data_IF_148885231806
#
_entry.id   IF_148885231806
#
_cell.length_a   1.000
_cell.length_b   1.000
_cell.length_c   1.000
_cell.angle_alpha   90.00
_cell.angle_beta   90.00
_cell.angle_gamma   90.00
#
_symmetry.space_group_name_H-M   'P 1'
#
loop_
_entity.id
_entity.type
_entity.pdbx_description
1 polymer ?
#
# COMPACT_ATOMS: atom_id res chain seq x y z
N UNK A 1 -15.02 2.70 -21.33
CA UNK A 1 -14.20 1.34 -20.61
C UNK A 1 -15.28 0.46 -20.18
N UNK A 2 -16.19 -0.07 -19.23
CA UNK A 2 -17.14 -0.59 -18.29
C UNK A 2 -17.28 -1.79 -19.61
N UNK A 3 -18.03 -1.45 -21.41
CA UNK A 3 -17.73 -2.24 -22.52
C UNK A 3 -16.72 -3.05 -23.06
N UNK A 4 -15.90 -2.34 -22.46
CA UNK A 4 -14.26 -3.45 -23.10
C UNK A 4 -14.07 -4.01 -21.83
N UNK A 5 -14.33 -3.80 -20.75
CA UNK A 5 -13.54 -4.77 -19.68
C UNK A 5 -15.16 -6.05 -19.87
N UNK A 6 -16.29 -6.04 -20.54
CA UNK A 6 -17.06 -7.12 -19.92
C UNK A 6 -17.27 -7.72 -21.44
N UNK A 7 -16.08 -7.16 -22.73
CA UNK A 7 -15.38 -7.92 -23.69
C UNK A 7 -14.05 -8.97 -23.15
N UNK A 8 -13.37 -8.45 -22.09
CA UNK A 8 -12.31 -8.82 -22.20
C UNK A 8 -12.42 -9.98 -21.19
N UNK A 9 -13.30 -9.59 -20.41
CA UNK A 9 -14.01 -11.14 -19.35
C UNK A 9 -14.76 -12.39 -20.16
N UNK A 10 -14.56 -12.32 -21.40
CA UNK A 10 -14.74 -13.40 -22.16
C UNK A 10 -14.10 -13.76 -23.21
N UNK A 11 -13.13 -13.37 -22.96
CA UNK A 11 -11.98 -13.36 -24.16
C UNK A 11 -10.85 -14.69 -24.12
N UNK A 12 -10.24 -15.08 -24.74
CA UNK A 12 -9.61 -16.94 -25.06
C UNK A 12 -8.62 -16.49 -24.25
N UNK A 13 -7.89 -15.18 -23.70
CA UNK A 13 -6.84 -15.38 -22.45
C UNK A 13 -7.34 -15.16 -21.33
N UNK A 14 -6.97 -16.42 -20.76
CA UNK A 14 -7.63 -17.22 -19.29
C UNK A 14 -7.50 -15.98 -18.20
N UNK A 15 -6.18 -15.07 -18.24
CA UNK A 15 -5.36 -14.51 -17.79
C UNK A 15 -6.11 -12.93 -17.34
N UNK A 16 -5.91 -12.68 -18.49
CA UNK A 16 -6.88 -11.10 -18.85
C UNK A 16 -8.58 -11.18 -18.71
N UNK A 17 -9.03 -12.45 -19.04
CA UNK A 17 -10.46 -12.69 -18.58
C UNK A 17 -10.81 -12.84 -17.31
N UNK A 18 -10.09 -13.52 -16.59
CA UNK A 18 -10.06 -13.28 -14.68
C UNK A 18 -9.84 -12.56 -14.18
N UNK A 19 -8.74 -11.74 -14.76
CA UNK A 19 -8.50 -10.17 -14.45
C UNK A 19 -10.17 -9.12 -14.36
N UNK A 20 -10.13 -9.52 -15.62
CA UNK A 20 -11.49 -8.39 -15.87
C UNK A 20 -12.80 -9.46 -15.45
N UNK A 21 -12.81 -10.02 -15.23
CA UNK A 21 -13.79 -10.77 -14.45
C UNK A 21 -14.26 -10.39 -12.77
N UNK A 22 -12.59 -10.29 -12.11
CA UNK A 22 -12.74 -9.68 -10.63
C UNK A 22 -13.03 -8.75 -10.43
N UNK A 23 -12.64 -7.84 -11.87
CA UNK A 23 -12.57 -5.95 -11.70
C UNK A 23 -14.10 -6.75 -11.31
N UNK A 24 -15.23 -6.64 -12.46
CA UNK A 24 -16.72 -6.26 -12.66
C UNK A 24 -17.06 -7.06 -11.62
N UNK A 25 -16.66 -8.10 -10.79
CA UNK A 25 -17.49 -8.44 -9.62
C UNK A 25 -16.96 -8.19 -8.43
N UNK A 26 -15.99 -6.96 -8.55
CA UNK A 26 -15.38 -6.62 -6.84
C UNK A 26 -14.92 -7.78 -6.47
N UNK A 27 -14.58 -9.06 -7.16
CA UNK A 27 -13.53 -9.66 -5.86
C UNK A 27 -11.87 -9.08 -6.28
N UNK A 28 -11.95 -8.29 -5.38
CA UNK A 28 -10.43 -7.32 -5.76
C UNK A 28 -9.58 -8.53 -4.76
N UNK A 29 -8.21 -8.49 -5.13
CA UNK A 29 -6.81 -9.01 -4.38
C UNK A 29 -6.77 -8.17 -3.01
N UNK A 30 -7.05 -9.28 -1.94
CA UNK A 30 -6.60 -8.64 -0.66
C UNK A 30 -5.07 -8.21 -0.34
N UNK A 31 -5.09 -6.89 0.35
CA UNK A 31 -3.76 -6.09 0.61
C UNK A 31 -4.11 -6.44 1.92
N UNK A 32 -2.37 -6.22 2.31
CA UNK A 32 -1.82 -6.25 3.30
C UNK A 32 -0.49 -5.28 3.71
N UNK A 33 -1.02 -4.27 4.97
CA UNK A 33 -0.34 -2.92 4.94
C UNK A 33 0.60 -3.21 6.00
N UNK A 34 1.76 -3.04 6.08
CA UNK A 34 2.67 -3.79 7.10
C UNK A 34 2.59 -2.66 8.23
N UNK A 35 2.21 -1.31 8.02
CA UNK A 35 2.37 -0.49 8.55
C UNK A 35 1.01 -0.27 10.16
N UNK A 36 0.19 -1.15 9.06
CA UNK A 36 -1.40 -1.61 10.15
C UNK A 36 -1.27 -2.77 10.82
N UNK A 37 -0.76 -3.46 10.12
CA UNK A 37 -0.57 -4.80 10.55
C UNK A 37 0.68 -4.96 11.76
N UNK A 38 2.06 -4.41 11.68
CA UNK A 38 2.90 -3.76 12.39
C UNK A 38 2.69 -2.34 13.19
N UNK A 39 2.24 -2.00 13.79
CA UNK A 39 1.97 -0.56 14.27
C UNK A 39 2.96 -0.61 15.22
N UNK A 40 3.85 0.89 15.42
CA UNK A 40 4.12 1.09 16.35
C UNK A 40 3.66 0.99 17.99
N UNK A 41 5.00 0.65 18.68
CA UNK A 41 4.17 -0.39 20.07
C UNK A 41 4.61 1.31 20.90
N UNK A 42 3.64 1.32 22.34
CA UNK A 42 3.87 2.12 23.19
C UNK A 42 5.46 2.29 23.68
N UNK A 43 5.75 3.51 23.51
CA UNK A 43 7.16 3.29 24.08
C UNK A 43 8.43 3.15 23.18
N UNK A 44 7.55 2.76 21.43
CA UNK A 44 8.60 2.31 20.93
C UNK A 44 9.25 3.43 20.47
N UNK A 45 11.08 3.10 19.90
CA UNK A 45 11.58 4.36 19.31
C UNK A 45 11.36 4.24 17.62
N UNK A 46 11.53 4.74 16.83
CA UNK A 46 10.96 5.31 15.33
C UNK A 46 11.41 3.84 14.59
N UNK A 47 13.23 3.85 15.09
CA UNK A 47 13.95 3.18 14.82
C UNK A 47 13.35 1.65 15.14
N UNK A 48 13.24 1.14 16.21
CA UNK A 48 12.47 -0.12 16.57
C UNK A 48 11.42 -0.52 16.06
N UNK A 49 10.66 0.26 15.62
CA UNK A 49 9.19 -0.37 14.86
C UNK A 49 10.08 -0.52 13.16
N UNK A 50 10.16 0.53 12.88
CA UNK A 50 10.90 0.10 11.46
C UNK A 50 11.79 -1.09 11.32
N UNK A 51 12.80 -1.78 12.08
CA UNK A 51 13.48 -2.72 12.11
C UNK A 51 12.67 -3.79 12.36
N UNK A 52 11.46 -3.66 13.15
CA UNK A 52 10.64 -5.05 13.18
C UNK A 52 9.79 -4.67 11.68
N UNK A 53 9.34 -3.74 11.35
CA UNK A 53 8.53 -3.90 9.70
C UNK A 53 9.14 -4.77 8.33
N UNK A 54 10.73 -4.65 8.78
CA UNK A 54 11.44 -4.93 7.46
C UNK A 54 12.18 -6.76 7.77
N UNK A 55 12.31 -7.01 9.19
CA UNK A 55 11.79 -8.23 9.52
C UNK A 55 10.44 -8.92 8.90
N UNK A 56 9.07 -8.22 9.28
CA UNK A 56 7.96 -9.08 9.02
C UNK A 56 8.12 -8.98 7.15
N UNK A 57 8.44 -8.28 6.43
CA UNK A 57 8.78 -8.24 5.39
C UNK A 57 9.43 -8.88 4.99
N UNK A 58 10.61 -8.91 5.24
CA UNK A 58 11.64 -10.52 4.76
C UNK A 58 11.06 -11.37 5.16
N UNK A 59 10.31 -11.77 6.31
CA UNK A 59 10.06 -13.33 6.06
C UNK A 59 8.61 -13.30 5.40
N UNK A 60 7.83 -12.38 4.85
CA UNK A 60 7.04 -12.68 4.26
C UNK A 60 7.62 -12.64 2.55
N UNK A 61 8.35 -12.27 2.26
CA UNK A 61 8.92 -12.31 0.77
C UNK A 61 9.46 -13.53 1.23
N UNK A 62 10.01 -14.29 1.80
CA UNK A 62 10.51 -15.64 2.11
C UNK A 62 9.92 -16.68 2.02
N UNK A 63 8.82 -16.79 2.89
CA UNK A 63 7.25 -17.62 2.48
C UNK A 63 6.57 -17.31 1.18
N UNK A 64 6.60 -16.36 0.65
CA UNK A 64 6.12 -16.48 -0.82
C UNK A 64 6.95 -16.66 -2.08
N UNK A 65 8.42 -16.63 -1.69
CA UNK A 65 9.46 -17.61 -2.95
C UNK A 65 8.80 -18.57 -2.71
N UNK A 66 8.93 -19.58 -1.45
CA UNK A 66 8.79 -21.12 -1.53
C UNK A 66 7.25 -21.41 -1.67
N UNK A 67 6.19 -21.06 -1.96
CA UNK A 67 4.84 -21.03 -2.47
C UNK A 67 5.09 -21.01 -3.64
N UNK A 68 4.81 -21.77 -4.77
CA UNK A 68 4.78 -21.08 -6.05
C UNK A 68 3.19 -21.12 -6.19
N UNK A 69 3.35 -19.90 -6.83
CA UNK A 69 1.64 -19.45 -7.16
C UNK A 69 1.03 -18.61 -7.07
N UNK A 70 1.63 -17.80 -5.35
CA UNK A 70 0.67 -16.48 -5.03
C UNK A 70 1.11 -15.66 -5.58
N UNK A 71 0.43 -14.84 -6.76
CA UNK A 71 0.59 -13.70 -7.17
C UNK A 71 0.75 -12.53 -6.11
N UNK A 72 2.07 -12.04 -5.80
CA UNK A 72 2.02 -11.06 -4.76
C UNK A 72 2.84 -9.88 -6.07
N UNK A 73 1.82 -8.47 -5.44
CA UNK A 73 2.60 -7.85 -6.44
C UNK A 73 3.48 -6.72 -4.89
N UNK A 74 4.26 -6.49 -4.63
CA UNK A 74 4.70 -5.55 -3.49
C UNK A 74 4.66 -4.04 -4.21
N UNK A 75 3.98 -3.28 -3.66
CA UNK A 75 3.68 -1.93 -4.34
C UNK A 75 4.21 -1.05 -2.46
N UNK A 76 5.72 -0.38 -2.96
CA UNK A 76 6.21 -0.01 -1.83
C UNK A 76 6.51 1.34 -2.36
N UNK A 77 6.30 2.16 -1.41
CA UNK A 77 5.77 3.89 -2.09
C UNK A 77 6.15 4.81 -0.15
N UNK A 78 6.52 6.04 -0.93
CA UNK A 78 6.29 6.71 0.49
C UNK A 78 5.19 7.60 0.34
N UNK A 79 3.95 7.60 1.36
CA UNK A 79 3.02 8.77 1.17
C UNK A 79 3.61 9.84 2.12
N UNK A 80 3.02 11.10 1.49
CA UNK A 80 3.71 12.48 2.01
C UNK A 80 2.36 13.11 1.71
N UNK A 81 1.52 13.91 2.37
CA UNK A 81 0.78 15.24 1.96
C UNK A 81 0.89 15.69 0.58
N UNK A 82 1.80 15.70 0.02
CA UNK A 82 2.43 15.70 -1.58
C UNK A 82 2.26 14.79 -2.69
N UNK A 83 2.06 13.31 -1.82
CA UNK A 83 2.46 11.86 -2.48
C UNK A 83 1.16 11.31 -2.75
N UNK A 84 1.59 10.84 -4.10
CA UNK A 84 -0.01 9.74 -4.90
C UNK A 84 0.88 8.22 -4.69
N UNK A 85 0.66 7.09 -3.92
CA UNK A 85 0.22 5.79 -4.06
C UNK A 85 0.78 5.17 -6.35
N UNK A 86 1.50 5.17 -6.18
CA UNK A 86 1.94 4.19 -7.62
C UNK A 86 2.21 5.09 -8.34
N UNK A 87 2.36 6.66 -8.41
CA UNK A 87 2.80 7.71 -9.59
C UNK A 87 3.99 7.53 -9.87
N UNK A 88 4.56 7.68 -10.89
CA UNK A 88 6.07 8.23 -11.33
C UNK A 88 6.20 9.24 -10.38
N UNK A 89 7.13 9.52 -8.96
CA UNK A 89 7.50 10.04 -8.38
C UNK A 89 8.16 11.43 -9.24
N UNK A 90 8.98 11.23 -10.64
CA UNK A 90 9.91 12.23 -11.34
C UNK A 90 9.63 13.97 -11.38
N UNK A 91 8.12 14.25 -11.28
CA UNK A 91 7.68 15.27 -11.52
C UNK A 91 7.27 16.14 -10.04
N UNK A 92 7.90 17.14 -9.58
CA UNK A 92 8.17 18.01 -8.81
C UNK A 92 6.95 18.67 -7.98
N UNK A 93 6.92 18.02 -6.69
CA UNK A 93 5.78 17.91 -5.53
C UNK A 93 5.42 19.53 -5.58
N UNK A 94 4.48 19.67 -5.79
CA UNK A 94 3.53 20.90 -5.96
C UNK A 94 3.45 21.55 -4.88
N UNK A 95 4.54 22.13 -4.13
CA UNK A 95 4.36 22.50 -2.84
C UNK A 95 3.05 23.64 -2.72
N UNK A 96 2.36 23.89 -1.72
CA UNK A 96 1.62 24.83 -1.69
C UNK A 96 2.14 26.20 -1.41
N UNK A 97 2.32 27.03 -1.85
CA UNK A 97 2.44 28.84 -1.54
C UNK A 97 1.47 29.66 -1.00
N UNK A 98 1.38 30.04 0.21
CA UNK A 98 0.39 31.15 0.48
C UNK A 98 0.75 32.62 0.19
N UNK A 99 0.28 33.57 -0.27
CA UNK A 99 0.50 34.94 -0.37
C UNK A 99 0.15 35.86 0.74
N UNK A 100 0.95 36.24 1.61
CA UNK A 100 0.36 37.16 2.73
C UNK A 100 -0.19 38.38 2.48
N UNK A 101 -0.73 39.50 3.08
CA UNK A 101 -1.52 40.65 2.94
C UNK A 101 -0.57 41.37 2.57
N UNK A 102 1.07 41.32 2.93
CA UNK A 102 1.98 42.04 3.31
C UNK A 102 2.80 41.70 2.07
N UNK A 103 2.53 40.84 1.16
CA UNK A 103 2.91 40.76 -0.90
C UNK A 103 4.05 39.56 -0.07
N UNK A 104 4.25 38.77 1.23
CA UNK A 104 5.58 38.02 1.53
C UNK A 104 4.92 36.62 0.26
N UNK A 105 5.58 36.08 0.31
CA UNK A 105 5.09 34.36 -0.06
C UNK A 105 5.74 33.16 0.54
N UNK A 106 5.09 32.37 1.42
CA UNK A 106 5.46 31.56 2.46
C UNK A 106 5.14 29.60 1.67
N UNK A 107 5.85 28.93 2.01
CA UNK A 107 4.99 27.54 1.69
C UNK A 107 4.27 27.41 3.45
N UNK A 108 3.20 26.25 3.15
CA UNK A 108 2.52 25.99 4.00
C UNK A 108 2.78 25.46 5.43
N UNK A 109 3.57 24.56 5.53
CA UNK A 109 4.22 24.16 6.25
C UNK A 109 5.34 24.89 6.82
N UNK A 110 5.38 26.39 6.79
CA UNK A 110 6.37 26.93 7.53
C UNK A 110 5.10 28.08 8.17
N UNK A 111 3.92 27.98 7.61
CA UNK A 111 2.96 28.59 8.74
C UNK A 111 1.61 28.29 9.70
N UNK A 112 2.04 26.34 9.05
CA UNK A 112 0.73 25.76 9.79
C UNK A 112 1.59 24.42 10.40
N UNK A 113 2.18 24.57 12.11
CA UNK A 113 2.75 23.69 12.70
C UNK A 113 2.09 21.78 12.35
N UNK A 114 0.26 21.84 12.26
CA UNK A 114 -0.72 20.85 11.67
C UNK A 114 -0.02 20.36 10.41
N UNK A 115 0.45 21.60 9.75
CA UNK A 115 0.69 20.50 8.48
C UNK A 115 1.90 20.40 8.06
N UNK A 116 3.03 20.69 8.96
CA UNK A 116 4.11 20.50 9.07
C UNK A 116 4.05 18.91 9.52
N UNK A 117 3.35 18.94 10.65
CA UNK A 117 3.56 17.33 11.39
C UNK A 117 2.82 16.19 10.32
N UNK A 118 2.09 16.48 9.47
CA UNK A 118 1.51 15.65 8.62
C UNK A 118 2.68 15.44 7.04
N UNK A 119 3.01 16.42 7.15
CA UNK A 119 4.55 16.49 6.25
C UNK A 119 5.82 15.36 6.46
N UNK A 120 5.19 14.81 7.55
CA UNK A 120 6.08 13.57 7.53
C UNK A 120 6.11 12.52 6.40
N UNK A 121 7.11 12.35 5.71
CA UNK A 121 7.35 11.36 4.69
C UNK A 121 7.12 9.84 5.67
N UNK A 122 5.99 9.48 5.11
CA UNK A 122 5.91 7.66 5.61
C UNK A 122 6.76 6.79 4.52
N UNK A 123 7.40 5.52 4.73
CA UNK A 123 7.26 4.54 4.28
C UNK A 123 6.24 3.42 4.28
N UNK A 124 5.79 3.05 3.62
CA UNK A 124 4.44 2.04 3.23
C UNK A 124 4.89 1.06 2.16
N UNK A 125 4.74 -0.14 2.48
CA UNK A 125 5.13 -1.69 2.17
C UNK A 125 3.67 -2.15 2.56
N UNK A 126 3.14 -2.16 0.78
CA UNK A 126 1.84 -2.91 0.74
C UNK A 126 2.16 -4.48 -0.05
N UNK A 127 1.73 -5.55 0.25
CA UNK A 127 1.33 -6.56 -0.20
C UNK A 127 0.22 -6.81 -0.72
N UNK A 128 -0.19 -7.48 -2.19
CA UNK A 128 -1.26 -7.72 -2.81
C UNK A 128 -1.43 -9.04 -3.27
N UNK A 129 -2.41 -9.92 -2.77
CA UNK A 129 -2.32 -11.72 -2.43
C UNK A 129 -3.62 -11.52 -3.42
N UNK A 130 -3.57 -12.30 -4.65
CA UNK A 130 -4.40 -13.26 -5.16
C UNK A 130 -5.60 -14.10 -4.20
N UNK A 131 -6.42 -13.45 -3.86
CA UNK A 131 -7.48 -14.68 -3.45
C UNK A 131 -8.06 -15.40 -4.24
N UNK A 132 -6.99 -16.95 -3.73
CA UNK A 132 -8.36 -17.89 -4.02
C UNK A 132 -9.35 -17.98 -3.36
N UNK A 133 -10.95 -18.78 -4.27
CA UNK A 133 -12.16 -18.45 -3.11
C UNK A 133 -11.82 -19.07 -1.57
N UNK A 134 -12.24 -18.33 -1.15
CA UNK A 134 -13.28 -18.33 0.76
C UNK A 134 -12.08 -19.21 1.48
N UNK A 135 -11.00 -20.10 1.27
CA UNK A 135 -10.41 -20.78 1.86
C UNK A 135 -9.52 -20.13 3.03
N UNK A 136 -8.48 -19.26 2.50
CA UNK A 136 -7.37 -18.70 3.41
C UNK A 136 -7.71 -17.63 4.97
N UNK A 137 -8.81 -17.60 5.00
CA UNK A 137 -9.40 -17.04 6.09
C UNK A 137 -8.63 -17.90 7.61
N UNK A 138 -9.05 -18.97 7.45
CA UNK A 138 -8.85 -20.25 8.54
C UNK A 138 -7.29 -20.55 7.99
N UNK A 139 -6.70 -20.92 7.41
CA UNK A 139 -5.52 -21.38 7.08
C UNK A 139 -4.01 -20.16 8.04
N UNK A 140 -4.62 -19.34 7.46
CA UNK A 140 -3.83 -18.29 7.72
C UNK A 140 -3.87 -17.84 9.11
N UNK A 141 -4.98 -17.30 9.80
CA UNK A 141 -5.09 -17.14 11.38
C UNK A 141 -4.71 -18.63 12.13
N UNK A 142 -4.54 -19.76 11.76
CA UNK A 142 -4.26 -20.78 12.33
C UNK A 142 -2.55 -21.15 12.26
N UNK A 143 -1.88 -21.02 11.13
CA UNK A 143 -0.56 -21.10 11.17
C UNK A 143 -0.13 -19.81 11.80
N UNK A 144 -0.74 -18.87 11.93
CA UNK A 144 -0.04 -17.41 13.15
C UNK A 144 -0.35 -17.53 14.18
N UNK A 145 -0.39 -18.29 15.54
CA UNK A 145 -1.26 -18.17 16.76
C UNK A 145 -0.37 -17.70 16.98
N UNK A 146 1.24 -17.24 16.86
CA UNK A 146 1.91 -16.59 17.36
C UNK A 146 1.84 -14.71 17.52
N UNK A 147 0.93 -14.58 17.16
CA UNK A 147 0.48 -13.00 16.65
C UNK A 147 -0.12 -12.47 18.12
N UNK A 148 -0.42 -13.45 19.23
CA UNK A 148 -1.29 -12.38 21.19
C UNK A 148 0.02 -12.26 21.65
#
# INVERSE_FOLDING_TARGET
MWASISRIANSENREAADLARRLRERKLYKALDINIECPALPGEQLEQTEERRQREIMRIESALSSENNALVLKDAGSINIYGEFGAEQAQTHKMLSIRLRSGSTHEITELSPTIRTLSKKEQSSVFIFRTTDCATKHEWEEHNDGFR
#
